data_IF_392799679354
#
_entry.id   IF_392799679354
#
_cell.length_a   1.000
_cell.length_b   1.000
_cell.length_c   1.000
_cell.angle_alpha   90.00
_cell.angle_beta   90.00
_cell.angle_gamma   90.00
#
_symmetry.space_group_name_H-M   'P 1'
#
loop_
_entity.id
_entity.type
_entity.pdbx_description
1 polymer ?
#
# COMPACT_ATOMS: atom_id res chain seq x y z
N UNK A 1 -19.90 5.45 -33.97
CA UNK A 1 -18.87 5.73 -32.72
C UNK A 1 -19.35 5.18 -31.53
N UNK A 2 -19.10 3.69 -31.56
CA UNK A 2 -19.89 2.93 -30.14
C UNK A 2 -19.15 3.19 -29.03
N UNK A 3 -20.21 3.82 -28.13
CA UNK A 3 -19.72 3.90 -26.62
C UNK A 3 -20.09 2.94 -25.80
N UNK A 4 -18.84 1.69 -25.73
CA UNK A 4 -18.96 0.80 -24.86
C UNK A 4 -19.59 1.23 -23.37
N UNK A 5 -20.88 0.81 -22.95
CA UNK A 5 -21.18 1.07 -21.95
C UNK A 5 -20.94 -0.15 -20.87
N UNK A 6 -19.72 0.43 -20.18
CA UNK A 6 -19.09 -0.46 -19.09
C UNK A 6 -19.29 0.53 -17.85
N UNK A 7 -19.27 -0.05 -16.60
CA UNK A 7 -19.55 0.55 -15.18
C UNK A 7 -18.39 1.34 -14.90
N UNK A 8 -18.59 2.87 -15.23
CA UNK A 8 -17.60 4.08 -15.12
C UNK A 8 -18.15 4.64 -13.92
N UNK A 9 -17.93 3.73 -12.64
CA UNK A 9 -18.34 3.76 -11.44
C UNK A 9 -16.70 3.58 -10.47
N UNK A 10 -15.88 3.95 -10.84
CA UNK A 10 -14.48 4.08 -9.77
C UNK A 10 -14.85 4.76 -8.54
N UNK A 11 -14.79 4.48 -7.24
CA UNK A 11 -15.06 4.40 -5.87
C UNK A 11 -13.56 4.47 -5.99
N UNK A 12 -13.58 6.12 -5.60
CA UNK A 12 -11.40 6.25 -5.23
C UNK A 12 -12.11 6.90 -3.84
N UNK A 13 -11.06 6.18 -2.57
CA UNK A 13 -10.84 6.24 -1.30
C UNK A 13 -9.52 6.51 -1.33
N UNK A 14 -9.54 7.80 -0.54
CA UNK A 14 -7.92 7.96 0.40
C UNK A 14 -7.86 7.70 1.53
N UNK A 15 -6.81 7.48 1.72
CA UNK A 15 -6.71 6.85 3.11
C UNK A 15 -5.09 7.70 3.77
N UNK A 16 -5.11 7.89 5.04
CA UNK A 16 -3.67 8.46 5.54
C UNK A 16 -3.18 7.43 6.74
N UNK A 17 -1.83 6.66 6.10
CA UNK A 17 -1.23 5.94 7.30
C UNK A 17 -0.09 6.73 7.93
N UNK A 18 -0.09 6.58 8.99
CA UNK A 18 1.24 6.96 9.87
C UNK A 18 1.87 6.16 9.93
N UNK A 19 3.43 5.83 9.43
CA UNK A 19 4.34 5.20 10.39
C UNK A 19 4.79 5.24 11.43
N UNK A 20 5.04 4.89 12.90
CA UNK A 20 5.43 5.64 13.75
C UNK A 20 6.60 4.04 13.97
N UNK A 21 8.10 4.69 14.09
CA UNK A 21 9.25 3.84 14.12
C UNK A 21 9.66 4.28 16.00
N UNK A 22 10.90 3.34 16.25
CA UNK A 22 11.05 3.81 17.43
C UNK A 22 12.44 4.48 17.59
N UNK A 23 12.97 5.35 17.42
CA UNK A 23 14.72 5.44 17.80
C UNK A 23 15.13 5.07 19.00
N UNK A 24 16.53 4.26 18.56
CA UNK A 24 17.70 3.95 20.01
C UNK A 24 18.49 4.36 19.06
N UNK A 25 20.16 4.37 20.26
CA UNK A 25 21.18 4.55 20.11
C UNK A 25 21.54 3.85 18.59
N UNK A 26 22.05 4.60 17.57
CA UNK A 26 22.40 3.31 16.47
C UNK A 26 23.58 2.95 16.58
N UNK A 27 23.81 2.34 17.87
CA UNK A 27 24.69 0.75 17.94
C UNK A 27 23.52 0.02 18.03
N UNK A 28 22.24 0.38 18.39
CA UNK A 28 21.77 -1.68 18.95
C UNK A 28 20.16 -1.45 17.79
N UNK A 29 20.41 -1.80 16.97
CA UNK A 29 19.27 -1.79 15.71
C UNK A 29 18.11 -2.75 16.41
N UNK A 30 18.72 -3.95 16.85
CA UNK A 30 17.69 -5.03 17.29
C UNK A 30 16.89 -4.21 18.40
N UNK A 31 17.12 -3.21 18.76
CA UNK A 31 15.99 -1.83 19.93
C UNK A 31 15.84 -0.67 19.22
N UNK A 32 15.24 -0.83 18.47
CA UNK A 32 15.13 0.08 17.12
C UNK A 32 13.95 -0.41 15.94
N UNK A 33 12.65 0.35 15.96
CA UNK A 33 11.90 0.28 14.70
C UNK A 33 12.26 1.19 13.79
N UNK A 34 12.95 0.58 12.22
CA UNK A 34 13.46 1.49 11.43
C UNK A 34 11.47 1.96 10.64
N UNK A 35 10.96 2.96 10.84
CA UNK A 35 10.05 2.97 9.96
C UNK A 35 10.28 3.67 8.22
N UNK A 36 11.66 3.43 7.72
CA UNK A 36 11.61 3.76 6.64
C UNK A 36 11.48 2.20 5.66
N UNK A 37 12.30 1.35 6.31
CA UNK A 37 12.11 0.00 6.47
C UNK A 37 10.77 -0.58 5.72
N UNK A 38 10.01 -0.39 7.12
CA UNK A 38 8.45 -0.75 7.27
C UNK A 38 8.00 -0.46 6.28
N UNK A 39 7.97 1.03 6.21
CA UNK A 39 7.59 2.16 4.87
C UNK A 39 7.32 1.73 3.94
N UNK A 40 8.71 0.68 3.39
CA UNK A 40 9.09 0.42 2.03
C UNK A 40 8.06 -1.46 1.94
N UNK A 41 8.09 -2.10 2.88
CA UNK A 41 7.66 -3.28 2.55
C UNK A 41 5.62 -3.12 2.37
N UNK A 42 5.56 -1.49 3.20
CA UNK A 42 4.02 -1.48 3.04
C UNK A 42 4.00 -1.28 1.62
N UNK A 43 4.25 -0.45 1.02
CA UNK A 43 4.41 -0.04 -0.46
C UNK A 43 4.27 -1.45 -1.16
N UNK A 44 5.60 -1.98 -1.09
CA UNK A 44 5.33 -3.21 -2.12
C UNK A 44 3.79 -4.27 -1.80
N UNK A 45 3.97 -3.99 -0.58
CA UNK A 45 2.57 -5.42 -0.35
C UNK A 45 0.93 -5.04 -1.09
N UNK A 46 1.40 -3.49 -0.75
CA UNK A 46 0.00 -2.66 -1.38
C UNK A 46 0.15 -2.98 -3.34
N UNK A 47 1.17 -2.41 -3.72
CA UNK A 47 1.17 -3.03 -4.78
C UNK A 47 1.12 -4.94 -5.26
N UNK A 48 1.32 -5.38 -4.52
CA UNK A 48 1.34 -6.82 -4.95
C UNK A 48 -0.07 -7.45 -4.68
N UNK A 49 -1.16 -6.27 -3.78
CA UNK A 49 -2.65 -6.22 -3.39
C UNK A 49 -3.16 -6.15 -4.40
N UNK A 50 -3.14 -4.86 -5.13
CA UNK A 50 -3.88 -4.63 -6.46
C UNK A 50 -2.89 -5.25 -7.61
N UNK A 51 -2.32 -6.00 -7.55
CA UNK A 51 -1.76 -6.45 -8.77
C UNK A 51 -1.98 -8.43 -9.03
N UNK A 52 -2.63 -8.89 -7.54
CA UNK A 52 -2.90 -10.62 -7.65
C UNK A 52 -3.92 -11.05 -6.60
N UNK A 53 -4.25 -9.53 -5.70
CA UNK A 53 -5.63 -10.01 -5.30
C UNK A 53 -7.16 -10.01 -5.50
N UNK A 54 -6.83 -8.29 -6.23
CA UNK A 54 -8.22 -8.04 -6.96
C UNK A 54 -8.08 -8.90 -8.15
N UNK A 55 -8.91 -9.49 -8.43
CA UNK A 55 -9.34 -10.35 -9.68
C UNK A 55 -9.68 -9.33 -10.65
N UNK A 56 -8.91 -9.68 -12.11
CA UNK A 56 -9.16 -8.49 -13.13
C UNK A 56 -10.58 -8.65 -13.69
N UNK A 57 -11.50 -9.73 -13.42
CA UNK A 57 -12.94 -10.00 -13.77
C UNK A 57 -13.99 -9.78 -12.50
N UNK A 58 -13.31 -9.67 -11.22
CA UNK A 58 -14.48 -8.65 -10.42
C UNK A 58 -14.53 -7.56 -10.63
N UNK A 59 -16.22 -7.18 -11.03
CA UNK A 59 -16.52 -5.88 -12.09
C UNK A 59 -17.49 -5.27 -11.06
#
# INVERSE_FOLDING_TARGET
MEFRSGPIFVESGFFEAKISGKGGHAVSPQHTIDPILATSKVIIWLQQLVSRETDPLDT
#
